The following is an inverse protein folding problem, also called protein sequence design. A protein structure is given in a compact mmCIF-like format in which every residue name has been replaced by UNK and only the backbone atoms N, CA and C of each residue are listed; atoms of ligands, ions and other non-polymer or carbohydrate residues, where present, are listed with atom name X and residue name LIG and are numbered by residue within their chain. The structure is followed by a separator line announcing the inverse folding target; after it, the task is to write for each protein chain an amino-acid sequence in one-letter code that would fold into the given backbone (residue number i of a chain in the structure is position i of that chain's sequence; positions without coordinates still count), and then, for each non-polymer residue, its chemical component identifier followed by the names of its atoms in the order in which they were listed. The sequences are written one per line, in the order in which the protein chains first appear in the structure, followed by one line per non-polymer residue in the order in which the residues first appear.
data_IF_386030897875
#
_entry.id   IF_386030897875
#
_cell.length_a   1.000
_cell.length_b   1.000
_cell.length_c   1.000
_cell.angle_alpha   90.00
_cell.angle_beta   90.00
_cell.angle_gamma   90.00
#
_symmetry.space_group_name_H-M   'P 1'
#
loop_
_entity.id
_entity.type
_entity.pdbx_description
1 polymer ?
#
# COMPACT_ATOMS: atom_id res chain seq x y z
N UNK A 1 6.81 14.46 42.84
CA UNK A 1 6.23 14.55 41.58
C UNK A 1 5.84 13.91 41.17
N UNK A 2 4.54 13.05 41.46
CA UNK A 2 4.41 11.70 40.84
C UNK A 2 3.90 12.33 38.87
N UNK A 3 4.72 11.27 38.22
CA UNK A 3 4.09 11.85 37.04
C UNK A 3 2.98 10.70 36.85
N UNK A 4 1.28 11.08 37.07
CA UNK A 4 0.38 10.29 36.93
C UNK A 4 0.43 9.41 34.86
N UNK A 5 0.35 7.94 35.12
CA UNK A 5 0.02 7.48 34.47
C UNK A 5 -1.39 8.04 33.70
N UNK A 6 -1.62 8.12 32.61
CA UNK A 6 -3.34 8.57 32.46
C UNK A 6 -3.51 6.90 31.49
N UNK A 7 -4.21 6.61 32.38
CA UNK A 7 -5.18 4.86 31.62
C UNK A 7 -5.73 5.56 30.40
N UNK A 8 -4.85 4.68 29.38
CA UNK A 8 -6.13 4.59 28.20
C UNK A 8 -6.54 3.36 28.30
N UNK A 9 -7.92 3.33 28.95
CA UNK A 9 -9.16 2.59 28.86
C UNK A 9 -9.94 3.40 27.50
N UNK A 10 -10.14 3.16 26.70
CA UNK A 10 -10.46 3.70 25.39
C UNK A 10 -10.64 2.49 24.34
N UNK A 11 -11.03 1.31 24.49
CA UNK A 11 -11.21 0.20 23.09
C UNK A 11 -12.47 0.81 22.67
N UNK A 12 -12.41 1.09 21.77
CA UNK A 12 -13.57 1.82 20.95
C UNK A 12 -13.80 2.37 19.64
N UNK A 13 -12.90 2.31 18.97
CA UNK A 13 -12.80 2.63 17.93
C UNK A 13 -12.06 1.42 16.61
N UNK A 14 -12.28 0.71 15.80
CA UNK A 14 -11.07 -0.16 15.26
C UNK A 14 -10.67 0.78 14.16
N UNK A 15 -9.13 0.45 15.09
CA UNK A 15 -7.94 0.78 14.29
C UNK A 15 -8.37 0.97 12.57
N UNK A 16 -7.57 2.00 11.95
CA UNK A 16 -7.70 1.69 10.31
C UNK A 16 -6.56 0.26 10.11
N UNK A 17 -6.89 -0.69 9.51
CA UNK A 17 -5.74 -1.82 8.95
C UNK A 17 -4.94 -1.19 7.95
N UNK A 18 -4.28 -0.64 8.22
CA UNK A 18 -2.67 -0.49 7.39
C UNK A 18 -2.18 -2.08 6.74
N UNK A 19 -2.59 -1.85 5.73
CA UNK A 19 -1.82 -3.05 5.09
C UNK A 19 -0.53 -3.07 3.86
N UNK A 20 0.67 -3.19 4.21
CA UNK A 20 2.05 -2.92 3.59
C UNK A 20 1.83 -4.38 2.75
N UNK A 21 1.30 -4.33 1.07
CA UNK A 21 1.81 -4.92 0.18
C UNK A 21 2.91 -5.62 -1.28
N UNK A 22 2.95 -6.73 -0.99
CA UNK A 22 4.07 -6.53 -1.97
C UNK A 22 3.64 -6.71 -3.54
N UNK A 23 4.58 -5.97 -4.07
CA UNK A 23 4.00 -6.05 -5.65
C UNK A 23 3.83 -7.05 -6.25
N UNK A 24 2.10 -6.89 -6.71
CA UNK A 24 1.31 -7.97 -7.71
C UNK A 24 0.21 -8.87 -6.79
N UNK A 25 0.42 -8.64 -5.57
CA UNK A 25 -0.44 -9.33 -3.97
C UNK A 25 -2.12 -8.78 -4.45
N UNK A 26 -2.42 -7.58 -5.12
CA UNK A 26 -3.74 -7.52 -5.79
C UNK A 26 -4.34 -6.58 -4.64
N UNK A 27 -3.27 -5.38 -4.40
CA UNK A 27 -3.42 -4.09 -3.68
C UNK A 27 -5.07 -3.12 -4.65
N UNK A 28 -4.67 -3.05 -5.31
CA UNK A 28 -5.39 -2.03 -6.34
C UNK A 28 -6.55 -2.72 -6.23
N UNK A 29 -6.81 -4.14 -7.00
CA UNK A 29 -8.08 -4.72 -7.66
C UNK A 29 -9.02 -4.69 -6.00
N UNK A 30 -8.68 -4.83 -4.73
CA UNK A 30 -8.97 -5.01 -3.37
C UNK A 30 -9.17 -3.84 -3.36
N UNK A 31 -8.72 -2.54 -3.14
CA UNK A 31 -9.50 -1.34 -2.84
C UNK A 31 -10.34 -1.03 -3.95
N UNK A 32 -10.94 -1.51 -5.54
CA UNK A 32 -11.44 -1.64 -6.48
C UNK A 32 -12.79 -1.72 -5.89
N UNK A 33 -12.81 -3.24 -5.37
CA UNK A 33 -13.74 -4.07 -4.92
C UNK A 33 -14.56 -3.30 -3.62
N UNK A 34 -13.43 -2.95 -2.88
CA UNK A 34 -13.88 -2.49 -1.56
C UNK A 34 -13.85 -1.17 -1.53
N UNK A 35 -14.33 -0.28 -2.58
CA UNK A 35 -13.88 0.93 -2.46
C UNK A 35 -14.89 2.21 -1.64
N UNK A 36 -15.94 1.32 -1.08
CA UNK A 36 -16.59 2.31 0.04
C UNK A 36 -15.34 2.01 1.65
N UNK A 37 -14.79 1.09 1.70
CA UNK A 37 -14.23 0.95 2.80
C UNK A 37 -12.34 0.58 2.62
N UNK A 38 -11.85 0.86 1.61
CA UNK A 38 -10.42 0.82 1.27
C UNK A 38 -9.44 1.52 0.44
N UNK A 39 -8.51 2.30 0.82
CA UNK A 39 -7.47 3.60 -0.08
C UNK A 39 -6.57 2.86 -0.65
N UNK A 40 -6.12 2.93 -1.63
CA UNK A 40 -5.23 2.29 -2.37
C UNK A 40 -4.13 3.52 -2.39
N UNK A 41 -3.69 3.88 -1.15
CA UNK A 41 -2.69 4.93 -1.06
C UNK A 41 -1.63 4.88 -1.95
N UNK A 42 -1.58 5.09 -3.13
CA UNK A 42 -0.32 4.53 -4.16
C UNK A 42 1.00 5.71 -3.88
N UNK A 43 1.76 5.32 -4.09
CA UNK A 43 3.06 6.31 -3.84
C UNK A 43 3.75 6.88 -5.07
N UNK A 44 3.39 6.54 -6.14
CA UNK A 44 3.98 6.94 -7.35
C UNK A 44 4.02 8.54 -7.32
N UNK A 45 3.28 9.18 -7.13
CA UNK A 45 3.11 10.98 -7.17
C UNK A 45 3.68 11.78 -5.75
N UNK A 46 4.25 10.66 -5.15
CA UNK A 46 5.15 11.20 -4.18
C UNK A 46 6.74 10.95 -4.37
N UNK A 47 7.13 9.41 -4.73
CA UNK A 47 8.03 9.39 -5.77
C UNK A 47 8.45 10.38 -6.73
N UNK A 48 7.54 10.69 -7.75
CA UNK A 48 7.84 11.64 -8.94
C UNK A 48 7.03 12.96 -8.70
N UNK A 49 7.66 13.26 -8.36
CA UNK A 49 6.64 14.83 -8.16
C UNK A 49 6.73 15.87 -9.16
N UNK A 50 8.00 15.71 -10.17
CA UNK A 50 8.42 16.38 -11.35
C UNK A 50 7.63 16.04 -12.08
N UNK A 51 6.99 14.90 -12.09
CA UNK A 51 5.82 13.93 -13.63
C UNK A 51 3.97 14.02 -13.49
N UNK A 52 4.31 14.62 -12.14
CA UNK A 52 2.71 14.74 -11.73
C UNK A 52 1.72 14.79 -13.26
N UNK A 53 2.20 15.61 -14.11
CA UNK A 53 1.31 15.92 -15.43
C UNK A 53 0.87 14.80 -15.89
N UNK A 54 2.04 14.11 -15.89
CA UNK A 54 1.79 12.64 -16.65
C UNK A 54 0.79 11.54 -15.79
N UNK A 55 1.51 11.73 -14.64
CA UNK A 55 0.59 10.77 -13.71
C UNK A 55 -1.16 11.26 -13.49
N UNK A 56 -1.44 12.46 -13.74
CA UNK A 56 -2.74 12.78 -14.30
C UNK A 56 -3.53 12.52 -15.30
N UNK A 57 -2.82 12.81 -16.28
CA UNK A 57 -2.87 12.20 -17.44
C UNK A 57 -3.54 10.61 -17.71
N UNK A 58 -2.58 9.56 -16.56
CA UNK A 58 -2.43 8.57 -16.44
C UNK A 58 -3.79 7.83 -15.80
N UNK A 59 -4.30 8.52 -15.36
CA UNK A 59 -5.04 8.19 -14.15
C UNK A 59 -6.83 8.52 -14.32
N UNK A 60 -6.68 9.65 -15.60
CA UNK A 60 -7.41 10.37 -16.62
C UNK A 60 -8.03 9.23 -17.64
N UNK A 61 -9.10 8.18 -17.00
CA UNK A 61 -9.85 7.93 -17.99
C UNK A 61 -10.80 6.27 -17.26
N UNK A 62 -11.52 5.87 -17.69
CA UNK A 62 -12.17 4.74 -17.22
C UNK A 62 -11.50 3.59 -16.25
N UNK A 63 -11.43 2.95 -15.42
CA UNK A 63 -11.09 2.26 -14.07
C UNK A 63 -9.73 1.31 -14.53
N UNK A 64 -10.45 0.66 -15.89
CA UNK A 64 -9.51 -0.48 -16.40
C UNK A 64 -8.40 0.22 -16.94
N UNK A 65 -8.71 0.80 -17.75
CA UNK A 65 -7.70 1.68 -18.63
C UNK A 65 -6.85 2.92 -17.39
N UNK A 66 -6.87 3.24 -16.37
CA UNK A 66 -6.48 4.24 -15.58
C UNK A 66 -5.78 2.75 -14.74
N UNK A 67 -5.73 1.94 -14.64
CA UNK A 67 -4.98 0.86 -13.89
C UNK A 67 -3.95 0.41 -14.56
N UNK A 68 -3.92 -0.18 -16.50
CA UNK A 68 -2.77 -0.33 -16.84
C UNK A 68 -1.65 0.96 -17.16
N UNK A 69 -2.22 2.02 -17.55
CA UNK A 69 -1.66 3.05 -17.46
C UNK A 69 -0.26 3.55 -16.45
N UNK A 70 -1.26 3.32 -15.48
CA UNK A 70 -0.40 3.77 -14.03
C UNK A 70 0.63 2.71 -13.79
N UNK A 71 0.66 1.26 -13.89
CA UNK A 71 1.46 0.23 -14.12
C UNK A 71 2.72 0.10 -15.21
N UNK A 72 2.02 0.71 -16.32
CA UNK A 72 2.97 0.91 -16.95
C UNK A 72 4.09 2.03 -16.52
N UNK A 73 3.85 3.12 -15.60
CA UNK A 73 4.68 4.20 -15.46
C UNK A 73 5.64 3.41 -14.63
N UNK A 74 5.26 2.70 -13.63
CA UNK A 74 5.96 2.25 -12.69
C UNK A 74 7.38 1.08 -13.20
N UNK A 75 8.56 1.88 -12.61
CA UNK A 75 9.83 1.48 -12.78
C UNK A 75 9.99 2.29 -14.18
N UNK A 76 9.99 3.12 -14.63
CA UNK A 76 10.27 4.16 -15.99
C UNK A 76 11.63 4.85 -15.13
N UNK A 77 12.82 4.53 -15.97
CA UNK A 77 13.92 4.74 -15.15
C UNK A 77 14.70 6.15 -15.80
N UNK A 78 13.94 6.62 -17.01
CA UNK A 78 13.68 8.26 -17.06
C UNK A 78 13.31 8.91 -16.39
N UNK A 79 12.57 8.79 -15.05
CA UNK A 79 12.09 9.30 -14.33
C UNK A 79 12.73 9.52 -12.95
N UNK A 80 13.08 10.64 -12.45
CA UNK A 80 13.96 11.10 -11.43
C UNK A 80 13.03 11.32 -9.96
N UNK A 81 13.81 10.33 -9.07
CA UNK A 81 12.67 10.14 -7.85
C UNK A 81 12.99 11.66 -7.04
N UNK A 82 12.41 12.44 -6.16
CA UNK A 82 12.32 13.26 -5.82
C UNK A 82 12.94 12.83 -3.92
N UNK A 83 13.80 13.99 -3.86
CA UNK A 83 14.78 13.63 -2.28
C UNK A 83 14.35 13.18 -1.16
N UNK A 84 13.33 14.01 -0.88
CA UNK A 84 12.61 13.69 -0.20
C UNK A 84 10.82 12.84 -0.07
N UNK A 85 10.98 12.08 -0.97
CA UNK A 85 9.37 11.40 -1.21
C UNK A 85 9.21 10.48 -0.11
N UNK A 86 9.94 10.21 0.26
CA UNK A 86 9.77 8.85 2.04
C UNK A 86 9.09 10.17 2.95
N UNK A 87 9.77 11.23 3.00
CA UNK A 87 9.03 11.87 4.41
C UNK A 87 8.02 12.21 4.04
N UNK A 88 7.37 13.17 2.78
CA UNK A 88 6.33 13.68 2.35
C UNK A 88 5.37 12.79 2.14
N UNK A 89 5.33 11.09 1.96
CA UNK A 89 4.65 9.95 1.36
C UNK A 89 4.34 9.58 2.93
N UNK A 90 5.49 9.71 4.10
CA UNK A 90 4.80 9.15 5.28
C UNK A 90 3.59 10.08 6.01
N UNK A 91 4.12 11.43 5.67
CA UNK A 91 3.51 12.32 6.56
C UNK A 91 2.04 12.40 6.01
N UNK A 92 1.79 12.52 4.33
CA UNK A 92 0.58 11.86 4.14
C UNK A 92 -0.54 11.03 4.66
N UNK A 93 0.05 9.91 4.87
CA UNK A 93 -0.18 8.34 4.86
C UNK A 93 -0.27 8.60 6.42
N UNK A 94 0.79 9.92 7.53
CA UNK A 94 -0.01 9.55 8.98
C UNK A 94 -1.53 10.66 9.09
N UNK A 95 -1.32 11.18 7.87
CA UNK A 95 -2.43 12.23 7.87
C UNK A 95 -3.60 11.77 7.91
N UNK A 96 -3.52 10.90 6.62
CA UNK A 96 -4.53 9.83 5.75
C UNK A 96 -5.23 9.16 7.06
N UNK A 97 -4.44 7.83 7.87
CA UNK A 97 -4.15 7.08 8.74
C UNK A 97 -5.24 7.63 10.10
N UNK A 98 -4.46 9.18 10.45
CA UNK A 98 -5.60 9.94 11.79
C UNK A 98 -7.22 10.00 10.89
N UNK A 99 -7.52 10.66 9.90
CA UNK A 99 -8.64 11.58 9.31
C UNK A 99 -9.46 10.22 8.86
N UNK A 100 -8.98 8.93 8.76
CA UNK A 100 -10.14 7.73 8.42
C UNK A 100 -10.08 6.72 9.08
N UNK A 101 -10.22 6.66 10.50
CA UNK A 101 -10.37 6.00 11.58
C UNK A 101 -11.34 4.72 10.65
N UNK A 102 -10.79 3.81 11.05
CA UNK A 102 -11.70 2.20 10.81
C UNK A 102 -11.91 1.79 8.97
N UNK A 103 -11.12 2.80 8.17
CA UNK A 103 -10.78 2.55 6.67
C UNK A 103 -9.34 1.17 6.88
N UNK A 104 -9.38 0.41 5.60
CA UNK A 104 -8.19 -0.01 5.17
C UNK A 104 -7.61 0.75 4.23
N UNK A 105 -6.49 1.15 4.75
CA UNK A 105 -5.41 1.99 4.14
C UNK A 105 -4.29 0.78 3.59
N UNK A 106 -4.48 0.86 2.37
CA UNK A 106 -3.07 -0.65 1.44
C UNK A 106 -2.38 0.55 0.81
N UNK A 107 -0.90 0.28 1.09
CA UNK A 107 0.32 1.10 1.00
C UNK A 107 1.18 -0.31 0.20
N UNK A 108 1.87 0.13 -0.54
CA UNK A 108 2.90 -0.29 -1.44
C UNK A 108 4.06 -0.78 -0.22
N UNK A 109 4.52 -2.39 -0.18
CA UNK A 109 5.80 -2.56 0.54
C UNK A 109 7.07 -1.31 0.69
N UNK A 110 7.03 -1.02 1.24
CA UNK A 110 8.53 -0.11 1.02
C UNK A 110 9.51 -0.31 2.70
N UNK A 111 10.51 -0.49 2.79
CA UNK A 111 11.53 -0.89 3.48
C UNK A 111 11.51 0.19 4.41
N UNK A 112 11.84 1.73 4.02
CA UNK A 112 11.91 2.64 5.12
C UNK A 112 10.97 3.21 5.65
N UNK A 113 9.49 3.36 5.19
CA UNK A 113 8.25 3.43 5.57
C UNK A 113 7.62 2.48 6.72
N UNK A 114 8.26 0.90 6.24
CA UNK A 114 7.63 -0.49 7.57
C UNK A 114 8.84 0.32 8.73
N UNK A 115 10.02 0.78 8.77
CA UNK A 115 11.15 0.66 9.72
C UNK A 115 10.02 2.43 10.38
N UNK A 116 9.79 2.90 9.92
CA UNK A 116 8.96 4.20 10.41
C UNK A 116 7.84 4.21 11.04
N UNK A 117 6.82 2.85 10.64
CA UNK A 117 5.19 2.45 11.25
C UNK A 117 5.73 1.93 12.44
N UNK A 118 6.59 0.84 12.55
CA UNK A 118 7.45 0.08 13.74
C UNK A 118 7.98 0.89 14.61
N UNK A 119 9.02 1.79 14.27
CA UNK A 119 9.32 3.03 15.19
C UNK A 119 8.26 3.65 15.82
N UNK A 120 7.07 4.14 15.17
CA UNK A 120 6.26 4.82 15.95
C UNK A 120 4.93 4.38 16.63
N UNK A 121 5.43 3.09 16.78
CA UNK A 121 4.30 2.14 16.72
C UNK A 121 2.86 2.38 16.07
N UNK A 122 3.14 2.10 14.70
CA UNK A 122 1.45 2.26 14.23
C UNK A 122 1.71 0.91 13.55
N UNK A 123 0.35 -0.03 13.65
CA UNK A 123 0.21 -1.36 13.80
C UNK A 123 0.18 -1.39 12.06
N UNK A 124 0.45 -2.55 11.94
CA UNK A 124 0.47 -2.68 10.43
C UNK A 124 0.15 -4.04 9.85
N UNK A 125 -0.02 -4.84 8.84
CA UNK A 125 0.11 -5.88 8.40
C UNK A 125 0.95 -6.10 7.07
N UNK A 126 1.89 -6.85 7.17
CA UNK A 126 2.59 -6.92 5.91
C UNK A 126 2.40 -8.46 5.24
N UNK A 127 2.05 -8.07 3.87
CA UNK A 127 1.03 -8.90 3.19
C UNK A 127 2.44 -9.17 2.03
N UNK A 128 3.06 -10.91 1.93
CA UNK A 128 3.96 -10.65 0.92
C UNK A 128 3.40 -12.45 0.56
N UNK A 129 4.36 -12.32 -0.57
CA UNK A 129 4.51 -13.82 -1.07
C UNK A 129 4.82 -14.92 -0.10
N UNK A 130 4.83 -16.14 -0.28
CA UNK A 130 5.87 -17.47 -0.12
C UNK A 130 6.94 -17.43 -1.45
N UNK A 131 7.84 -17.82 -0.70
CA UNK A 131 9.13 -17.79 -1.71
C UNK A 131 9.00 -18.82 -3.05
N UNK A 132 7.99 -19.72 -2.86
CA UNK A 132 7.80 -20.72 -4.11
C UNK A 132 7.17 -20.11 -5.10
N UNK A 133 5.97 -18.92 -4.75
CA UNK A 133 5.13 -18.16 -5.78
C UNK A 133 6.16 -17.40 -6.61
N UNK A 134 7.10 -17.02 -6.60
CA UNK A 134 7.86 -16.24 -7.81
C UNK A 134 7.72 -16.46 -9.02
N UNK A 135 7.52 -17.42 -9.52
CA UNK A 135 7.02 -17.98 -10.97
C UNK A 135 5.90 -17.24 -11.31
N UNK A 136 4.58 -17.52 -10.54
CA UNK A 136 3.58 -17.13 -10.20
C UNK A 136 3.38 -15.70 -10.21
N UNK A 137 4.25 -14.35 -9.51
CA UNK A 137 4.17 -13.11 -9.68
C UNK A 137 4.48 -12.65 -10.74
N UNK A 138 5.97 -13.56 -11.27
CA UNK A 138 6.41 -12.76 -12.74
C UNK A 138 4.99 -13.07 -13.58
N UNK A 139 4.07 -13.84 -14.21
CA UNK A 139 3.16 -14.06 -14.57
C UNK A 139 2.17 -13.24 -14.50
N UNK A 140 2.06 -12.76 -13.19
CA UNK A 140 1.01 -11.87 -13.01
C UNK A 140 1.86 -10.40 -12.71
N UNK A 141 2.81 -9.87 -12.86
CA UNK A 141 3.35 -8.64 -13.75
C UNK A 141 3.48 -8.40 -15.04
N UNK A 142 3.61 -9.88 -15.59
CA UNK A 142 3.84 -9.30 -17.04
C UNK A 142 2.24 -9.32 -17.81
N UNK A 143 1.29 -10.30 -17.17
CA UNK A 143 -0.49 -9.88 -17.69
C UNK A 143 -0.67 -8.61 -17.17
N UNK A 144 -0.18 -7.48 -16.26
CA UNK A 144 -0.52 -6.02 -15.71
C UNK A 144 0.20 -5.27 -16.70
N UNK A 145 1.14 -5.36 -17.51
CA UNK A 145 1.58 -4.32 -18.66
C UNK A 145 3.16 -4.35 -17.78
N UNK A 146 3.46 -4.42 -16.89
CA UNK A 146 4.60 -4.09 -15.83
C UNK A 146 5.45 -4.03 -16.61
N UNK A 147 6.32 -3.36 -17.02
CA UNK A 147 7.62 -3.64 -17.53
C UNK A 147 8.92 -4.54 -17.46
N UNK A 148 9.80 -5.02 -18.12
CA UNK A 148 11.09 -5.89 -18.10
C UNK A 148 11.63 -5.23 -16.77
N UNK A 149 12.55 -3.99 -16.61
CA UNK A 149 12.88 -3.55 -16.08
C UNK A 149 12.47 -4.37 -14.08
N UNK A 150 10.79 -3.64 -13.83
CA UNK A 150 10.34 -4.41 -12.94
C UNK A 150 10.45 -5.76 -13.17
N UNK A 151 9.76 -6.30 -13.60
CA UNK A 151 10.14 -8.02 -13.74
C UNK A 151 11.45 -8.30 -13.44
N UNK A 152 12.60 -7.71 -13.59
CA UNK A 152 13.85 -8.66 -13.11
C UNK A 152 14.19 -7.98 -11.53
N UNK A 153 13.53 -6.96 -11.37
CA UNK A 153 14.03 -6.27 -10.10
C UNK A 153 13.03 -6.94 -9.14
N UNK A 154 11.90 -7.71 -9.09
CA UNK A 154 11.01 -8.29 -8.31
C UNK A 154 10.90 -9.93 -8.54
N UNK A 155 12.06 -10.39 -9.49
CA UNK A 155 11.54 -11.37 -9.95
C UNK A 155 12.13 -12.89 -10.12
N UNK A 156 13.27 -11.69 -11.01
CA UNK A 156 15.02 -12.27 -11.14
C UNK A 156 15.27 -13.28 -9.53
N UNK A 157 15.89 -14.26 -9.82
CA UNK A 157 16.14 -15.68 -8.52
C UNK A 157 16.89 -14.87 -7.47
N UNK A 158 17.99 -14.24 -7.50
CA UNK A 158 18.56 -13.25 -6.57
C UNK A 158 18.18 -12.74 -5.60
N UNK A 159 17.25 -11.73 -6.92
CA UNK A 159 16.53 -10.71 -6.20
C UNK A 159 15.13 -10.69 -5.87
N UNK A 160 14.57 -11.67 -5.65
CA UNK A 160 13.19 -12.71 -5.55
C UNK A 160 13.73 -12.95 -3.81
N UNK A 161 14.58 -14.25 -3.57
CA UNK A 161 15.41 -14.56 -2.55
C UNK A 161 15.66 -13.38 -1.23
N UNK A 162 16.22 -12.33 -1.68
CA UNK A 162 16.56 -11.18 -1.04
C UNK A 162 15.13 -10.57 -0.88
N UNK A 163 14.58 -9.96 -1.70
CA UNK A 163 13.17 -9.61 -1.12
C UNK A 163 12.50 -10.57 0.01
N UNK A 164 12.44 -11.66 -0.38
CA UNK A 164 11.60 -12.91 0.82
C UNK A 164 12.47 -12.91 2.05
N UNK A 165 13.62 -12.92 2.31
CA UNK A 165 14.35 -12.36 3.28
C UNK A 165 14.30 -11.18 4.03
N UNK A 166 14.51 -10.05 3.33
CA UNK A 166 13.96 -8.83 4.00
C UNK A 166 12.37 -8.20 4.28
N UNK A 167 11.42 -9.33 3.57
CA UNK A 167 10.53 -9.24 4.33
C UNK A 167 9.96 -9.84 5.33
N UNK A 168 11.06 -11.24 5.62
CA UNK A 168 10.81 -11.86 7.28
C UNK A 168 11.78 -11.11 8.26
N UNK A 169 12.32 -9.96 8.04
CA UNK A 169 13.22 -9.35 8.84
C UNK A 169 11.67 -9.26 9.84
N UNK A 170 12.57 -9.09 11.49
CA UNK A 170 11.47 -8.82 12.67
C UNK A 170 10.78 -7.31 12.64
N UNK A 171 9.82 -7.25 13.37
CA UNK A 171 8.80 -5.97 13.52
C UNK A 171 8.52 -5.54 14.29
N UNK A 172 8.13 -4.63 15.52
CA UNK A 172 7.96 -5.03 16.70
C UNK A 172 5.93 -5.05 16.84
N UNK A 173 5.33 -4.18 15.62
CA UNK A 173 4.68 -3.95 15.50
C UNK A 173 3.68 -4.29 14.40
N UNK A 174 4.55 -5.23 13.59
CA UNK A 174 3.88 -5.86 12.62
C UNK A 174 2.90 -7.43 12.79
N UNK A 175 2.12 -7.64 11.83
CA UNK A 175 1.39 -8.53 11.58
C UNK A 175 2.00 -9.12 10.46
N UNK A 176 2.01 -10.46 10.33
CA UNK A 176 2.78 -10.47 8.77
C UNK A 176 1.64 -11.90 8.41
N UNK A 177 1.30 -11.76 6.72
CA UNK A 177 0.96 -12.68 6.09
C UNK A 177 1.55 -13.19 4.77
N UNK A 178 1.90 -14.56 5.01
CA UNK A 178 2.72 -14.94 3.70
C UNK A 178 1.39 -15.82 2.94
N UNK A 179 1.49 -14.57 1.61
CA UNK A 179 0.18 -15.36 0.82
C UNK A 179 1.00 -16.93 -0.06
N UNK A 180 0.15 -17.62 0.08
CA UNK A 180 0.41 -19.03 -1.01
C UNK A 180 0.29 -19.01 -2.79
N UNK A 181 1.26 -19.84 -3.58
CA UNK A 181 0.65 -19.68 -4.74
C UNK A 181 -0.97 -19.51 -5.31
N UNK A 182 -1.57 -18.60 -5.97
CA UNK A 182 -2.58 -18.13 -6.26
C UNK A 182 -3.54 -17.33 -5.30
N UNK A 183 -2.92 -17.28 -4.10
CA UNK A 183 -3.89 -16.27 -3.06
C UNK A 183 -2.99 -14.90 -3.44
N UNK A 184 -4.14 -14.23 -3.10
CA UNK A 184 -4.12 -12.75 -3.32
C UNK A 184 -4.39 -11.85 -1.74
N UNK A 185 -4.66 -10.56 -1.80
CA UNK A 185 -5.34 -9.74 -0.56
C UNK A 185 -6.82 -9.94 -0.38
N UNK A 186 -7.42 -10.25 -0.97
CA UNK A 186 -9.15 -10.30 -0.82
C UNK A 186 -8.92 -11.82 -0.35
N UNK A 187 -8.33 -12.69 -0.45
CA UNK A 187 -8.41 -13.96 0.01
C UNK A 187 -8.46 -14.06 1.23
N UNK A 188 -7.40 -13.07 1.99
CA UNK A 188 -6.87 -13.25 3.49
C UNK A 188 -7.49 -11.73 4.15
N UNK A 189 -7.96 -10.86 4.06
CA UNK A 189 -8.09 -9.23 4.25
C UNK A 189 -10.01 -9.99 4.47
N UNK A 190 -10.47 -10.54 3.60
CA UNK A 190 -11.99 -10.49 3.73
C UNK A 190 -12.39 -11.84 4.79
N UNK A 191 -11.19 -12.55 5.05
CA UNK A 191 -11.60 -13.54 6.30
C UNK A 191 -11.22 -12.94 7.63
N UNK A 192 -11.17 -11.69 7.97
CA UNK A 192 -9.99 -10.93 8.69
C UNK A 192 -11.68 -10.46 9.21
N UNK A 193 -11.95 -9.27 8.53
CA UNK A 193 -13.09 -8.40 8.11
C UNK A 193 -14.98 -9.35 8.96
N UNK A 194 -14.92 -10.29 9.13
CA UNK A 194 -16.19 -11.03 9.76
C UNK A 194 -16.45 -10.69 11.23
N UNK A 195 -15.34 -10.31 12.02
CA UNK A 195 -15.76 -9.80 13.28
C UNK A 195 -15.18 -8.01 13.81
N UNK A 196 -16.10 -7.36 14.01
CA UNK A 196 -16.73 -6.62 14.59
C UNK A 196 -17.24 -5.15 14.52
N UNK A 197 -18.45 -5.54 14.32
CA UNK A 197 -19.04 -4.39 14.84
C UNK A 197 -19.41 -2.78 14.24
N UNK A 198 -20.98 -2.29 14.01
CA UNK A 198 -21.29 -0.89 13.45
C UNK A 198 -21.07 0.29 12.65
N UNK A 199 -21.06 -0.24 11.28
CA UNK A 199 -20.89 1.31 10.16
C UNK A 199 -21.70 2.42 10.39
N UNK A 200 -20.71 3.20 11.30
CA UNK A 200 -21.16 4.79 11.20
C UNK A 200 -20.69 5.13 9.64
N UNK A 201 -20.91 5.64 8.88
CA UNK A 201 -20.45 5.65 7.28
C UNK A 201 -19.49 6.93 7.37
N UNK A 202 -17.95 6.46 7.66
CA UNK A 202 -16.55 7.09 7.35
C UNK A 202 -16.82 7.83 6.35
N UNK A 203 -16.18 8.90 6.07
CA UNK A 203 -15.72 9.40 5.17
C UNK A 203 -15.38 8.40 3.97
N UNK A 204 -15.91 8.44 2.51
CA UNK A 204 -15.90 7.97 1.70
C UNK A 204 -14.07 8.05 0.78
N UNK A 205 -13.17 7.78 0.26
CA UNK A 205 -12.93 8.03 -0.34
C UNK A 205 -12.96 7.82 -2.27
N UNK A 206 -13.92 8.39 -2.98
CA UNK A 206 -14.20 8.28 -4.05
C UNK A 206 -13.50 7.43 -5.12
N UNK A 207 -12.47 8.24 -5.46
CA UNK A 207 -10.96 7.97 -6.30
C UNK A 207 -9.97 8.30 -5.35
N UNK A 208 -9.44 7.36 -4.95
CA UNK A 208 -8.12 7.73 -4.55
C UNK A 208 -7.02 8.12 -5.25
N UNK A 209 -6.77 8.17 -6.58
CA UNK A 209 -6.06 9.24 -7.23
C UNK A 209 -6.40 10.57 -6.95
N UNK A 210 -7.49 10.84 -7.34
CA UNK A 210 -8.07 12.20 -7.02
C UNK A 210 -7.65 12.57 -6.12
N UNK A 211 -7.75 12.13 -4.98
CA UNK A 211 -7.93 12.14 -3.17
C UNK A 211 -6.30 13.24 -3.10
N UNK A 212 -5.17 11.82 -3.67
CA UNK A 212 -4.01 12.40 -3.37
C UNK A 212 -3.45 13.09 -4.32
N UNK A 213 -3.95 13.11 -5.38
CA UNK A 213 -3.53 14.32 -6.04
C UNK A 213 -4.40 15.45 -6.15
N UNK A 214 -5.13 15.74 -5.96
CA UNK A 214 -5.76 17.04 -5.71
C UNK A 214 -5.25 17.96 -4.13
N UNK A 215 -4.77 16.67 -3.46
CA UNK A 215 -4.88 17.09 -2.05
C UNK A 215 -3.53 17.56 -1.80
N UNK A 216 -2.87 16.20 -2.32
CA UNK A 216 -0.90 16.92 -1.64
C UNK A 216 -0.24 17.53 -3.29
N UNK A 217 -0.56 17.41 -4.16
CA UNK A 217 -0.31 17.93 -5.41
C UNK A 217 -1.49 18.84 -5.80
N UNK A 218 -1.83 19.80 -5.58
CA UNK A 218 -2.73 21.02 -6.31
C UNK A 218 -2.38 21.76 -7.57
N UNK A 219 -3.05 21.80 -8.23
CA UNK A 219 -2.58 23.01 -9.52
C UNK A 219 -1.87 23.87 -9.45
#
# INVERSE_FOLDING_TARGET
MEYRKNDTRGHGLSCPRLIAGFIGVGKTSYCNIHSERAIDFGVLPFKYPAHISEIREAVSGGDRQCSRNVEALKGNLDWEMGLAWHETYYDALLQTYREYPGEIIVIPTDGAILRWLDRDGIPFTLLYPCVEARLEYRKRLQKRGNSTFLLEVFTDEDSWADWMEQLRRPYTHAERIELKEGQYLSDVVNALSVSSASAEAGKTIENPWDYILDRYFPE
#
